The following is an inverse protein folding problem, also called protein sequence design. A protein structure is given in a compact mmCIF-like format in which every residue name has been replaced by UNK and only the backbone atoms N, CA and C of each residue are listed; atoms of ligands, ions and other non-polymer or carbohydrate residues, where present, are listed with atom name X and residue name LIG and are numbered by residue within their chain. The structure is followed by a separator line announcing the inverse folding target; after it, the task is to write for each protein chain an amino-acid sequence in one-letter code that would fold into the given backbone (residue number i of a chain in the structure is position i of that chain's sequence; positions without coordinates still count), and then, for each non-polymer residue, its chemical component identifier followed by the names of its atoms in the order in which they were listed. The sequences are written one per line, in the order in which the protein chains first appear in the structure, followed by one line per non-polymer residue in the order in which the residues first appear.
data_IF_609185530287
#
_entry.id   IF_609185530287
#
_cell.length_a   1.000
_cell.length_b   1.000
_cell.length_c   1.000
_cell.angle_alpha   90.00
_cell.angle_beta   90.00
_cell.angle_gamma   90.00
#
_symmetry.space_group_name_H-M   'P 1'
#
loop_
_entity.id
_entity.type
_entity.pdbx_description
1 polymer ?
#
# COMPACT_ATOMS: atom_id res chain seq x y z
N UNK A 1 -0.86 30.55 -52.75
CA UNK A 1 -0.90 29.23 -52.15
C UNK A 1 0.62 29.11 -51.48
N UNK A 2 1.66 30.08 -50.94
CA UNK A 2 2.64 29.53 -50.54
C UNK A 2 3.14 29.79 -49.39
N UNK A 3 2.42 29.64 -48.00
CA UNK A 3 2.91 29.84 -46.67
C UNK A 3 2.76 29.05 -45.70
N UNK A 4 3.06 27.47 -45.86
CA UNK A 4 2.50 26.86 -45.18
C UNK A 4 4.38 25.41 -44.48
N UNK A 5 5.55 26.24 -45.29
CA UNK A 5 6.46 24.96 -45.33
C UNK A 5 7.25 25.68 -43.95
N UNK A 6 6.96 27.00 -43.68
CA UNK A 6 8.56 27.69 -43.10
C UNK A 6 7.69 27.49 -41.78
N UNK A 7 6.31 27.30 -40.95
CA UNK A 7 5.99 27.47 -39.84
C UNK A 7 6.20 25.74 -39.23
N UNK A 8 6.06 24.64 -40.04
CA UNK A 8 6.36 23.26 -40.17
C UNK A 8 8.07 23.02 -39.45
N UNK A 9 8.70 23.85 -39.99
CA UNK A 9 9.83 23.35 -39.76
C UNK A 9 10.56 24.13 -38.36
N UNK A 10 10.56 25.26 -38.04
CA UNK A 10 9.92 26.12 -36.66
C UNK A 10 9.73 25.47 -35.42
N UNK A 11 8.45 24.42 -35.86
CA UNK A 11 7.82 23.51 -34.71
C UNK A 11 8.67 22.34 -34.21
N UNK A 12 9.67 21.60 -35.26
CA UNK A 12 10.55 20.75 -35.34
C UNK A 12 11.46 21.13 -34.16
N UNK A 13 12.11 22.25 -34.14
CA UNK A 13 13.63 22.77 -33.84
C UNK A 13 12.97 22.79 -32.48
N UNK A 14 11.66 23.56 -31.78
CA UNK A 14 11.12 23.52 -30.60
C UNK A 14 10.91 22.47 -29.88
N UNK A 15 11.03 21.00 -30.40
CA UNK A 15 10.93 19.72 -29.66
C UNK A 15 12.52 19.12 -29.70
N UNK A 16 13.39 19.84 -30.09
CA UNK A 16 14.79 18.96 -30.09
C UNK A 16 15.52 19.54 -28.50
N UNK A 17 14.88 20.19 -27.75
CA UNK A 17 15.55 21.10 -26.98
C UNK A 17 15.22 20.77 -25.91
N UNK A 18 14.19 19.45 -25.15
CA UNK A 18 13.81 19.21 -23.78
C UNK A 18 14.18 17.48 -23.37
N UNK A 19 15.40 17.68 -24.46
CA UNK A 19 16.21 16.11 -23.50
C UNK A 19 17.24 15.91 -23.04
N UNK A 20 17.59 17.33 -22.51
CA UNK A 20 19.12 17.20 -21.54
C UNK A 20 18.75 18.21 -20.27
N UNK A 21 18.00 17.93 -19.50
CA UNK A 21 19.06 18.04 -17.72
C UNK A 21 18.19 16.70 -17.14
N UNK A 22 18.55 15.37 -17.23
CA UNK A 22 18.31 14.72 -15.70
C UNK A 22 19.90 14.78 -15.05
N UNK A 23 20.48 14.95 -14.29
CA UNK A 23 20.96 14.56 -13.32
C UNK A 23 21.30 15.01 -11.97
N UNK A 24 21.33 15.29 -10.90
CA UNK A 24 22.12 15.20 -9.74
C UNK A 24 21.16 14.49 -8.80
N UNK A 25 22.68 13.44 -8.55
CA UNK A 25 22.40 12.82 -7.21
C UNK A 25 22.80 13.10 -5.82
N UNK A 26 21.64 12.33 -5.03
CA UNK A 26 22.10 12.13 -2.89
C UNK A 26 22.72 12.75 -2.46
N UNK A 27 22.56 13.24 -1.07
CA UNK A 27 22.78 13.41 -0.14
C UNK A 27 21.92 12.97 0.92
N UNK A 28 21.27 11.39 1.59
CA UNK A 28 22.34 10.55 2.55
C UNK A 28 22.87 11.78 3.53
N UNK A 29 22.49 11.36 4.65
CA UNK A 29 22.62 10.87 6.53
C UNK A 29 21.61 12.01 7.17
N UNK A 30 21.50 11.90 8.55
CA UNK A 30 21.39 10.44 9.20
C UNK A 30 21.08 10.90 10.39
N UNK A 31 20.38 9.58 10.82
CA UNK A 31 20.03 10.10 12.38
C UNK A 31 18.18 10.36 13.03
N UNK A 32 17.53 9.37 13.14
CA UNK A 32 16.95 9.36 14.06
C UNK A 32 16.75 8.16 14.94
N UNK A 33 17.70 8.64 16.23
CA UNK A 33 17.71 7.48 17.01
C UNK A 33 16.31 6.48 17.71
N UNK A 34 16.63 5.34 17.59
CA UNK A 34 15.36 4.94 17.74
C UNK A 34 16.04 4.31 19.70
N UNK A 35 14.51 5.16 20.39
CA UNK A 35 14.40 4.87 21.60
C UNK A 35 13.58 3.36 22.23
N UNK A 36 14.86 2.46 22.24
CA UNK A 36 14.32 0.96 22.66
C UNK A 36 15.21 0.58 23.74
N UNK A 37 15.10 1.43 24.79
CA UNK A 37 15.76 0.65 26.12
C UNK A 37 14.30 0.50 26.47
N UNK A 38 14.04 -0.92 26.57
CA UNK A 38 13.13 -1.75 27.75
C UNK A 38 13.83 -3.21 27.95
N UNK A 39 14.59 -3.95 28.80
CA UNK A 39 15.75 -5.08 28.82
C UNK A 39 14.66 -5.92 29.21
N UNK A 40 15.24 -7.31 28.30
CA UNK A 40 14.57 -8.53 28.90
C UNK A 40 15.05 -8.91 30.04
N UNK A 41 14.57 -8.58 31.30
CA UNK A 41 14.34 -9.42 32.47
C UNK A 41 13.75 -10.68 32.47
N UNK A 42 14.54 -11.80 32.32
CA UNK A 42 14.32 -13.10 33.05
C UNK A 42 13.75 -13.58 33.95
N UNK A 43 12.37 -13.48 34.81
CA UNK A 43 11.97 -14.27 35.79
C UNK A 43 11.05 -15.68 35.71
N UNK A 44 11.97 -16.68 35.65
CA UNK A 44 11.13 -17.57 36.51
C UNK A 44 11.10 -17.27 37.70
N UNK A 45 9.32 -16.85 38.04
CA UNK A 45 8.68 -16.92 39.20
C UNK A 45 7.41 -17.30 39.63
N UNK A 46 7.45 -18.72 39.99
CA UNK A 46 6.01 -19.63 40.15
C UNK A 46 5.47 -19.07 41.28
N UNK A 47 4.13 -17.77 41.20
CA UNK A 47 3.57 -17.95 42.62
C UNK A 47 1.89 -18.28 41.85
N UNK A 48 1.48 -19.60 42.46
CA UNK A 48 0.09 -20.15 42.52
C UNK A 48 -0.27 -19.20 44.09
N UNK A 49 -1.51 -18.72 44.06
CA UNK A 49 -2.62 -18.95 45.04
C UNK A 49 -3.04 -17.16 45.02
N UNK A 50 -3.89 -16.72 44.94
CA UNK A 50 -4.81 -16.47 45.80
C UNK A 50 -6.39 -16.17 44.61
N UNK A 51 -7.20 -16.83 44.51
CA UNK A 51 -8.71 -16.53 44.93
C UNK A 51 -9.70 -15.55 44.64
N UNK A 52 -10.68 -15.36 44.40
CA UNK A 52 -12.16 -15.20 44.54
C UNK A 52 -12.25 -13.85 44.60
N UNK A 53 -13.20 -13.11 43.90
CA UNK A 53 -13.81 -11.85 43.72
C UNK A 53 -13.91 -10.89 42.47
N UNK A 54 -15.32 -10.76 41.75
CA UNK A 54 -16.06 -10.74 42.48
C UNK A 54 -16.90 -10.58 40.81
N UNK A 55 -18.19 -11.58 40.99
CA UNK A 55 -19.14 -11.65 40.20
C UNK A 55 -19.98 -10.04 40.05
N UNK A 56 -19.94 -9.24 38.82
CA UNK A 56 -20.89 -8.48 38.53
C UNK A 56 -21.07 -8.32 37.21
N UNK A 57 -22.37 -9.40 37.09
CA UNK A 57 -23.13 -8.91 36.33
C UNK A 57 -24.13 -8.17 36.20
N UNK A 58 -23.27 -7.35 35.72
CA UNK A 58 -24.26 -5.66 35.68
C UNK A 58 -24.79 -5.79 34.09
N UNK A 59 -26.20 -5.83 33.80
CA UNK A 59 -26.78 -6.07 32.47
C UNK A 59 -25.96 -5.14 31.57
N UNK A 60 -25.52 -6.15 30.54
CA UNK A 60 -24.92 -5.27 29.53
C UNK A 60 -26.12 -5.85 28.52
N UNK A 61 -26.93 -4.51 28.35
CA UNK A 61 -28.03 -5.05 27.62
C UNK A 61 -27.13 -4.99 26.15
N UNK A 62 -26.87 -6.05 25.60
CA UNK A 62 -25.88 -6.39 24.60
C UNK A 62 -26.59 -5.75 23.14
N UNK A 63 -26.00 -4.32 22.80
CA UNK A 63 -26.20 -3.89 21.34
C UNK A 63 -25.61 -5.02 20.48
N UNK A 64 -26.75 -5.48 19.53
CA UNK A 64 -26.24 -6.13 18.78
C UNK A 64 -25.50 -5.95 17.84
N UNK A 65 -23.79 -5.85 17.75
CA UNK A 65 -22.94 -5.40 17.24
C UNK A 65 -23.10 -6.16 15.67
N UNK A 66 -23.74 -5.66 14.61
CA UNK A 66 -23.38 -5.97 13.46
C UNK A 66 -22.20 -6.05 13.13
N UNK A 67 -21.25 -7.21 12.79
CA UNK A 67 -20.24 -7.12 12.54
C UNK A 67 -19.99 -7.84 11.16
N UNK A 68 -19.36 -6.71 10.30
CA UNK A 68 -18.91 -6.65 9.08
C UNK A 68 -17.81 -7.99 8.76
N UNK A 69 -18.71 -8.63 8.39
CA UNK A 69 -17.55 -10.00 7.44
C UNK A 69 -16.37 -9.58 6.62
N UNK A 70 -15.08 -9.16 7.02
CA UNK A 70 -14.08 -8.55 5.96
C UNK A 70 -13.55 -9.83 5.79
N UNK A 71 -13.98 -10.64 3.92
CA UNK A 71 -12.65 -11.63 3.59
C UNK A 71 -12.05 -11.28 2.89
N UNK A 72 -10.61 -12.01 3.37
CA UNK A 72 -9.23 -11.69 2.94
C UNK A 72 -8.69 -12.99 2.32
N UNK A 73 -8.26 -12.53 1.11
CA UNK A 73 -6.86 -13.39 0.22
C UNK A 73 -5.80 -13.02 0.01
N UNK A 74 -5.02 -13.81 -0.52
CA UNK A 74 -3.22 -13.20 -1.29
C UNK A 74 -3.68 -14.23 -2.49
N UNK A 75 -2.90 -13.99 -3.45
CA UNK A 75 -2.34 -14.11 -4.35
C UNK A 75 -1.00 -13.64 -4.57
N UNK A 76 -0.10 -14.53 -5.01
CA UNK A 76 1.09 -14.11 -5.29
C UNK A 76 1.50 -14.87 -7.01
N UNK A 77 1.73 -13.69 -7.91
CA UNK A 77 2.05 -14.10 -9.58
C UNK A 77 3.28 -13.67 -9.78
N UNK A 78 4.17 -14.23 -10.90
CA UNK A 78 5.57 -14.00 -11.27
C UNK A 78 5.31 -13.35 -12.28
N UNK A 79 5.83 -11.99 -12.91
CA UNK A 79 5.17 -11.61 -14.16
C UNK A 79 6.40 -11.15 -15.20
N UNK A 80 6.55 -10.50 -15.81
CA UNK A 80 7.96 -9.99 -16.55
C UNK A 80 7.80 -8.95 -16.49
N UNK A 81 6.84 -7.84 -16.22
CA UNK A 81 6.77 -6.09 -16.22
C UNK A 81 5.96 -6.02 -14.74
N UNK A 82 6.87 -5.40 -13.72
CA UNK A 82 5.86 -4.84 -12.41
C UNK A 82 4.84 -3.51 -12.81
N UNK A 83 5.35 -2.98 -14.49
CA UNK A 83 4.75 -1.60 -14.46
C UNK A 83 3.17 -2.11 -15.15
N UNK A 84 3.59 -3.26 -16.11
CA UNK A 84 2.16 -3.40 -16.75
C UNK A 84 1.29 -4.64 -15.89
N UNK A 85 1.74 -5.06 -14.98
CA UNK A 85 0.86 -5.84 -13.99
C UNK A 85 0.28 -5.30 -13.04
N UNK A 86 0.88 -4.17 -12.62
CA UNK A 86 0.09 -2.83 -11.68
C UNK A 86 -0.73 -2.24 -12.88
N UNK A 87 -0.58 -2.01 -13.54
CA UNK A 87 -1.89 -1.03 -14.68
C UNK A 87 -3.19 -2.19 -15.18
N UNK A 88 -2.78 -3.76 -15.29
CA UNK A 88 -3.86 -4.59 -15.66
C UNK A 88 -4.51 -5.05 -14.34
N UNK A 89 -4.01 -4.96 -13.09
CA UNK A 89 -4.29 -5.12 -11.90
C UNK A 89 -5.03 -3.63 -11.24
N UNK A 90 -4.99 -2.54 -11.70
CA UNK A 90 -5.65 -1.78 -11.37
C UNK A 90 -7.01 -1.32 -12.33
N UNK A 91 -7.06 -1.36 -13.51
CA UNK A 91 -7.77 -1.58 -14.17
C UNK A 91 -8.92 -3.21 -13.85
N UNK A 92 -8.47 -3.83 -13.55
CA UNK A 92 -9.34 -5.06 -13.02
C UNK A 92 -9.94 -4.99 -11.65
N UNK A 93 -9.17 -4.32 -10.72
CA UNK A 93 -9.88 -3.56 -9.36
C UNK A 93 -10.89 -2.46 -9.81
N UNK A 94 -10.50 -2.11 -10.59
CA UNK A 94 -11.97 -0.78 -11.49
C UNK A 94 -13.29 -1.61 -11.92
N UNK A 95 -12.82 -2.66 -12.42
CA UNK A 95 -14.20 -3.10 -13.39
C UNK A 95 -14.76 -3.71 -12.14
N UNK A 96 -13.94 -4.18 -11.27
CA UNK A 96 -14.78 -5.13 -10.03
C UNK A 96 -15.64 -3.64 -8.96
N UNK A 97 -15.62 -2.28 -9.66
CA UNK A 97 -15.96 -1.45 -8.29
C UNK A 97 -15.00 -0.87 -7.22
N UNK A 98 -13.90 -2.04 -7.34
CA UNK A 98 -12.39 -1.71 -5.92
C UNK A 98 -11.74 -0.54 -6.66
N UNK A 99 -10.59 -0.38 -5.68
CA UNK A 99 -9.59 0.03 -5.60
C UNK A 99 -8.15 -0.29 -4.84
N UNK A 100 -6.91 0.07 -5.44
CA UNK A 100 -6.08 -0.23 -4.03
C UNK A 100 -5.66 0.45 -3.18
N UNK A 101 -6.19 -0.28 -2.02
CA UNK A 101 -5.64 0.34 -0.41
C UNK A 101 -4.33 0.88 -0.08
N UNK A 102 -3.33 -0.14 -0.72
CA UNK A 102 -1.84 0.05 -0.57
C UNK A 102 -1.00 -0.46 -1.80
N UNK A 103 0.13 0.39 -1.45
CA UNK A 103 1.03 -0.33 -2.50
C UNK A 103 2.56 -0.32 -2.35
N UNK A 104 3.56 -1.60 -1.94
CA UNK A 104 4.88 -1.07 -1.89
C UNK A 104 6.11 -1.83 -2.87
N UNK A 105 7.01 -0.68 -3.44
CA UNK A 105 6.58 -1.43 -5.17
C UNK A 105 8.52 -1.24 -4.80
N UNK A 106 9.41 -2.08 -5.04
CA UNK A 106 10.90 -2.55 -5.24
C UNK A 106 11.20 -3.23 -6.64
N UNK A 107 12.70 -2.88 -6.61
CA UNK A 107 12.93 -3.07 -7.82
C UNK A 107 12.79 -4.86 -8.49
N UNK A 108 12.38 -5.80 -7.93
CA UNK A 108 12.42 -6.89 -8.61
C UNK A 108 10.76 -7.30 -8.00
N UNK A 109 10.06 -6.60 -6.78
CA UNK A 109 8.66 -7.25 -6.41
C UNK A 109 7.64 -5.99 -6.45
N UNK A 110 6.82 -6.25 -6.19
CA UNK A 110 5.37 -5.16 -5.98
C UNK A 110 4.50 -6.22 -5.10
N UNK A 111 3.82 -5.48 -3.91
CA UNK A 111 2.68 -5.68 -2.95
C UNK A 111 1.92 -4.67 -3.29
N UNK A 112 0.53 -5.20 -3.53
CA UNK A 112 -0.34 -4.32 -3.40
C UNK A 112 -1.91 -4.96 -2.64
N UNK A 113 -2.08 -3.90 -1.71
CA UNK A 113 -3.31 -4.59 -1.39
C UNK A 113 -4.91 -3.44 -2.08
N UNK A 114 -5.75 -4.70 -2.12
CA UNK A 114 -6.80 -4.07 -2.79
C UNK A 114 -8.30 -4.30 -2.15
N UNK A 115 -8.74 -3.51 -2.21
CA UNK A 115 -10.26 -3.22 -1.61
C UNK A 115 -11.45 -3.72 -2.11
N UNK A 116 -12.11 -4.15 -2.55
CA UNK A 116 -13.04 -5.06 -3.63
C UNK A 116 -14.88 -4.98 -3.24
N UNK A 117 -15.91 -4.10 -3.32
CA UNK A 117 -17.41 -4.71 -2.64
C UNK A 117 -17.71 -6.43 -2.59
N UNK A 118 -18.54 -6.45 -1.34
CA UNK A 118 -18.12 -7.49 -1.28
C UNK A 118 -19.30 -8.42 -2.91
N UNK A 119 -20.27 -7.53 -3.27
CA UNK A 119 -21.45 -7.82 -4.41
C UNK A 119 -20.40 -8.18 -5.50
N UNK A 120 -19.30 -7.92 -5.70
CA UNK A 120 -17.97 -8.14 -6.56
C UNK A 120 -17.77 -9.40 -6.80
N UNK A 121 -17.80 -9.85 -5.66
CA UNK A 121 -17.03 -11.50 -5.11
C UNK A 121 -18.49 -12.24 -4.74
N UNK A 122 -18.87 -12.62 -6.09
CA UNK A 122 -20.12 -13.58 -6.26
C UNK A 122 -19.41 -15.28 -7.29
#
# INVERSE_FOLDING_TARGET
MKTNKTKVILTLAALMLCVSSCSRKADFQTKNTAFYENEAVAEEGVILSDMARTSSSAGNEGTITERKLIQRGSISLEVQSLSQARQAIEAEAALLGGYIESSSEQASWMDLTLRIPQESFS
#
